data_IF_902017162606
#
_entry.id   IF_902017162606
#
_cell.length_a   1.000
_cell.length_b   1.000
_cell.length_c   1.000
_cell.angle_alpha   90.00
_cell.angle_beta   90.00
_cell.angle_gamma   90.00
#
_symmetry.space_group_name_H-M   'P 1'
#
loop_
_entity.id
_entity.type
_entity.pdbx_description
1 polymer ?
#
# COMPACT_ATOMS: atom_id res chain seq x y z
N UNK A 1 -9.90 -20.52 24.78
CA UNK A 1 -11.02 -20.07 24.07
C UNK A 1 -11.52 -20.60 22.89
N UNK A 2 -12.84 -21.61 22.51
CA UNK A 2 -12.41 -21.58 20.56
C UNK A 2 -13.61 -20.82 19.75
N UNK A 3 -13.38 -19.51 20.72
CA UNK A 3 -14.66 -18.68 20.50
C UNK A 3 -14.52 -18.34 18.90
N UNK A 4 -13.40 -17.87 18.50
CA UNK A 4 -13.48 -17.68 16.96
C UNK A 4 -13.32 -18.77 16.02
N UNK A 5 -13.17 -20.44 16.38
CA UNK A 5 -12.82 -21.48 15.98
C UNK A 5 -14.17 -22.04 15.31
N UNK A 6 -15.45 -21.72 15.99
CA UNK A 6 -16.50 -22.51 15.17
C UNK A 6 -17.31 -21.45 14.70
N UNK A 7 -17.04 -19.86 14.39
CA UNK A 7 -17.74 -19.04 13.69
C UNK A 7 -17.54 -19.57 12.00
N UNK A 8 -18.96 -19.90 11.83
CA UNK A 8 -19.06 -20.35 10.14
C UNK A 8 -19.45 -18.79 10.05
N UNK A 9 -18.60 -17.73 8.94
CA UNK A 9 -19.25 -16.41 8.11
C UNK A 9 -20.13 -16.73 7.38
N UNK A 10 -21.17 -16.59 8.92
CA UNK A 10 -23.17 -16.61 7.78
C UNK A 10 -23.38 -15.35 6.26
N UNK A 11 -23.98 -16.39 5.55
CA UNK A 11 -23.43 -15.16 4.42
C UNK A 11 -24.56 -13.90 4.44
N UNK A 12 -25.49 -13.96 5.49
CA UNK A 12 -26.69 -13.81 5.48
C UNK A 12 -26.82 -12.80 6.72
N UNK A 13 -25.82 -12.58 7.78
CA UNK A 13 -26.36 -11.76 9.17
C UNK A 13 -24.84 -10.50 9.05
N UNK A 14 -24.63 -9.78 8.74
CA UNK A 14 -23.67 -8.85 8.48
C UNK A 14 -23.70 -7.93 10.02
N UNK A 15 -24.59 -8.23 10.99
CA UNK A 15 -24.50 -7.32 12.55
C UNK A 15 -23.94 -8.41 13.27
N UNK A 16 -23.39 -9.42 12.98
CA UNK A 16 -23.19 -10.42 14.19
C UNK A 16 -22.10 -10.33 14.25
N UNK A 17 -20.96 -10.22 13.18
CA UNK A 17 -19.69 -10.23 12.92
C UNK A 17 -19.26 -9.26 13.29
N UNK A 18 -20.00 -7.87 12.80
CA UNK A 18 -19.79 -6.45 13.53
C UNK A 18 -19.58 -5.96 14.93
N UNK A 19 -20.28 -7.21 15.92
CA UNK A 19 -20.91 -6.52 17.22
C UNK A 19 -20.10 -7.29 17.69
N UNK A 20 -19.31 -8.46 17.34
CA UNK A 20 -18.44 -9.26 17.77
C UNK A 20 -16.93 -9.07 17.76
N UNK A 21 -16.73 -7.96 16.79
CA UNK A 21 -15.50 -7.06 16.35
C UNK A 21 -15.58 -5.98 17.03
N UNK A 22 -16.45 -5.13 17.69
CA UNK A 22 -16.55 -4.32 18.51
C UNK A 22 -16.54 -4.62 20.19
N UNK A 23 -17.12 -6.13 20.42
CA UNK A 23 -17.26 -6.38 21.62
C UNK A 23 -15.25 -6.91 21.58
N UNK A 24 -14.52 -7.35 20.62
CA UNK A 24 -13.16 -7.79 20.95
C UNK A 24 -12.50 -6.34 21.25
N UNK A 25 -12.79 -5.58 20.76
CA UNK A 25 -11.57 -4.15 20.68
C UNK A 25 -12.19 -3.48 22.11
N UNK A 26 -13.19 -3.61 22.81
CA UNK A 26 -13.16 -3.42 24.23
C UNK A 26 -12.59 -4.31 25.34
N UNK A 27 -12.34 -5.44 24.86
CA UNK A 27 -11.52 -6.60 25.66
C UNK A 27 -10.20 -5.69 25.94
N UNK A 28 -9.50 -6.13 27.01
CA UNK A 28 -8.52 -5.75 27.49
C UNK A 28 -7.86 -6.98 27.02
N UNK A 29 -6.63 -6.78 25.77
CA UNK A 29 -6.23 -7.96 24.84
C UNK A 29 -4.58 -7.90 25.42
N UNK A 30 -4.23 -6.80 26.48
CA UNK A 30 -2.98 -7.08 27.22
C UNK A 30 -2.85 -7.81 27.91
N UNK A 31 -3.96 -8.54 28.57
CA UNK A 31 -4.01 -9.23 29.59
C UNK A 31 -3.36 -9.09 30.96
N UNK A 32 -2.97 -7.49 31.40
CA UNK A 32 -2.26 -6.43 32.32
C UNK A 32 -2.73 -7.07 33.64
N UNK A 33 -3.78 -7.97 33.95
CA UNK A 33 -4.13 -8.52 35.36
C UNK A 33 -4.29 -9.88 34.93
N UNK A 34 -3.71 -11.07 36.00
CA UNK A 34 -3.19 -12.09 35.84
C UNK A 34 -4.35 -12.71 36.12
N UNK A 35 -5.22 -13.14 35.58
CA UNK A 35 -6.48 -14.21 35.25
C UNK A 35 -5.61 -15.50 35.16
N UNK A 36 -6.54 -16.07 35.85
CA UNK A 36 -5.99 -18.05 35.35
C UNK A 36 -5.65 -18.87 34.57
N UNK A 37 -5.97 -17.96 33.51
CA UNK A 37 -5.39 -18.46 31.85
C UNK A 37 -4.08 -18.11 31.82
N UNK A 38 -3.21 -19.46 32.20
CA UNK A 38 -1.60 -18.86 31.99
C UNK A 38 -1.79 -18.59 30.41
N UNK A 39 -2.15 -18.84 29.39
CA UNK A 39 -1.82 -18.56 27.97
C UNK A 39 -2.61 -17.33 27.36
N UNK A 40 -2.44 -16.35 26.72
CA UNK A 40 -2.96 -15.27 25.93
C UNK A 40 -3.94 -15.83 24.80
N UNK A 41 -5.12 -15.71 25.08
CA UNK A 41 -6.42 -16.49 24.07
C UNK A 41 -6.20 -15.86 23.07
N UNK A 42 -5.48 -14.89 22.73
CA UNK A 42 -5.36 -14.67 20.96
C UNK A 42 -4.49 -15.27 20.28
N UNK A 43 -3.44 -15.58 21.31
CA UNK A 43 -2.25 -16.52 20.39
C UNK A 43 -2.14 -18.28 21.04
N UNK A 44 -3.39 -19.32 21.03
CA UNK A 44 -3.36 -20.29 21.33
C UNK A 44 -1.81 -21.07 21.01
N UNK A 45 -1.39 -22.03 22.12
CA UNK A 45 -0.19 -22.62 21.93
C UNK A 45 -0.11 -24.09 20.79
N UNK A 46 -1.49 -24.36 20.51
CA UNK A 46 -1.58 -25.61 18.87
C UNK A 46 -1.48 -24.74 18.02
N UNK A 47 -2.17 -23.60 17.58
CA UNK A 47 -1.93 -22.45 16.15
C UNK A 47 -1.98 -20.78 16.83
N UNK A 48 -0.92 -20.36 16.56
CA UNK A 48 -0.67 -19.41 17.48
C UNK A 48 -1.49 -18.12 15.85
N UNK A 49 -1.81 -18.70 15.01
CA UNK A 49 -2.33 -18.05 13.45
C UNK A 49 -3.12 -17.95 13.55
N UNK A 50 -4.22 -18.25 14.23
CA UNK A 50 -5.77 -19.40 13.37
C UNK A 50 -6.50 -18.18 13.90
N UNK A 51 -6.44 -17.29 14.82
CA UNK A 51 -7.17 -15.93 15.05
C UNK A 51 -7.12 -15.00 13.89
N UNK A 52 -6.09 -14.83 14.22
CA UNK A 52 -5.43 -14.12 13.20
C UNK A 52 -5.37 -14.16 11.83
N UNK A 53 -5.72 -15.11 11.29
CA UNK A 53 -6.11 -15.51 10.04
C UNK A 53 -7.23 -15.32 9.83
N UNK A 54 -8.35 -15.60 10.97
CA UNK A 54 -9.76 -15.43 10.35
C UNK A 54 -10.17 -14.28 10.80
N UNK A 55 -9.34 -13.26 11.08
CA UNK A 55 -9.75 -11.88 10.94
C UNK A 55 -9.44 -11.39 9.51
N UNK A 56 -8.31 -12.06 9.11
CA UNK A 56 -7.81 -11.09 7.81
C UNK A 56 -8.89 -11.88 7.30
N UNK A 57 -9.44 -13.27 7.05
CA UNK A 57 -10.22 -14.15 5.58
C UNK A 57 -11.67 -12.87 6.30
N UNK A 58 -11.81 -12.41 7.38
CA UNK A 58 -13.37 -11.53 7.55
C UNK A 58 -12.87 -10.45 6.41
N UNK A 59 -11.62 -9.73 6.89
CA UNK A 59 -11.42 -8.26 6.08
C UNK A 59 -11.14 -8.93 4.67
N UNK A 60 -10.79 -9.60 4.42
CA UNK A 60 -10.95 -10.16 3.04
C UNK A 60 -12.27 -10.42 1.83
N UNK A 61 -13.11 -10.95 2.34
CA UNK A 61 -14.28 -11.02 2.27
C UNK A 61 -15.40 -9.54 2.61
N UNK A 62 -14.90 -9.11 3.33
CA UNK A 62 -15.69 -7.68 3.63
C UNK A 62 -15.08 -6.76 2.41
N UNK A 63 -13.92 -6.63 2.42
CA UNK A 63 -13.28 -5.94 1.25
C UNK A 63 -13.99 -6.06 -0.53
N UNK A 64 -13.88 -7.70 -0.58
CA UNK A 64 -14.62 -8.18 -1.57
C UNK A 64 -16.43 -8.20 -2.36
N UNK A 65 -16.87 -8.00 -0.88
CA UNK A 65 -18.61 -7.81 -0.87
C UNK A 65 -18.77 -6.61 -0.79
N UNK A 66 -18.25 -5.67 -0.33
CA UNK A 66 -18.81 -4.05 0.04
C UNK A 66 -18.33 -2.81 -0.65
N UNK A 67 -19.08 -2.17 -1.13
CA UNK A 67 -18.51 -0.56 -1.51
C UNK A 67 -17.80 -0.05 -0.47
N UNK A 68 -16.64 0.47 -1.22
CA UNK A 68 -15.52 1.70 -0.52
C UNK A 68 -16.49 2.37 0.71
N UNK A 69 -17.39 3.05 0.27
CA UNK A 69 -18.26 3.64 1.17
C UNK A 69 -19.21 3.17 2.31
N UNK A 70 -19.36 1.87 2.26
CA UNK A 70 -20.12 1.16 3.46
C UNK A 70 -18.92 0.45 4.55
N UNK A 71 -17.63 0.10 3.99
CA UNK A 71 -16.53 -0.54 4.04
C UNK A 71 -16.12 0.61 5.13
N UNK A 72 -16.19 2.17 4.71
CA UNK A 72 -15.15 3.42 5.69
C UNK A 72 -15.98 3.00 7.04
N UNK A 73 -17.34 2.67 7.15
CA UNK A 73 -17.59 2.55 8.65
C UNK A 73 -17.30 1.19 9.33
N UNK A 74 -17.75 -0.26 8.46
CA UNK A 74 -17.65 -0.99 9.00
C UNK A 74 -15.99 -2.17 9.17
N UNK A 75 -14.95 -1.30 8.15
CA UNK A 75 -14.00 -2.04 7.91
C UNK A 75 -12.49 -1.22 9.18
N UNK A 76 -13.47 -0.31 9.78
CA UNK A 76 -12.43 0.48 10.96
C UNK A 76 -12.11 -0.18 11.83
N UNK A 77 -13.17 -1.17 12.74
CA UNK A 77 -13.25 -1.71 13.94
C UNK A 77 -12.27 -2.18 13.77
N UNK A 78 -12.50 -3.28 12.49
CA UNK A 78 -11.64 -4.66 12.03
C UNK A 78 -10.05 -4.37 12.06
N UNK A 79 -9.80 -3.08 11.13
CA UNK A 79 -8.15 -2.83 11.27
C UNK A 79 -7.53 -1.85 12.11
N UNK A 80 -8.55 -1.60 12.78
CA UNK A 80 -8.04 -1.26 14.24
C UNK A 80 -7.64 -2.44 15.49
N UNK A 81 -8.75 -3.22 15.40
CA UNK A 81 -8.33 -4.67 16.37
C UNK A 81 -7.13 -5.00 15.74
N UNK A 82 -6.79 -5.13 14.20
CA UNK A 82 -5.98 -6.09 13.80
C UNK A 82 -4.24 -5.47 13.85
N UNK A 83 -4.47 -4.13 14.21
CA UNK A 83 -3.26 -3.17 14.58
C UNK A 83 -3.28 -3.38 16.15
N UNK A 84 -3.68 -3.22 16.80
CA UNK A 84 -4.10 -3.60 18.15
C UNK A 84 -3.41 -5.03 18.66
N UNK A 85 -3.71 -5.82 18.13
CA UNK A 85 -3.35 -7.39 17.70
C UNK A 85 -2.04 -7.60 17.25
N UNK A 86 -1.64 -6.87 16.44
CA UNK A 86 -0.04 -6.83 16.00
C UNK A 86 1.02 -6.25 16.97
N UNK A 87 1.02 -4.96 17.81
CA UNK A 87 1.54 -4.68 18.64
C UNK A 87 1.67 -5.83 19.52
N UNK A 88 1.23 -6.87 20.14
CA UNK A 88 1.08 -7.49 21.18
C UNK A 88 1.22 -8.86 20.61
N UNK A 89 1.60 -8.96 19.58
CA UNK A 89 1.61 -10.57 18.73
C UNK A 89 2.85 -10.91 19.00
N UNK A 90 3.18 -12.03 19.55
CA UNK A 90 4.90 -12.49 19.40
C UNK A 90 5.10 -12.69 17.69
N UNK A 91 6.69 -12.73 17.92
CA UNK A 91 7.48 -12.80 16.30
C UNK A 91 6.59 -13.53 15.20
N UNK A 92 6.32 -14.75 15.71
CA UNK A 92 5.62 -15.79 14.88
C UNK A 92 4.31 -15.23 13.85
N UNK A 93 3.66 -14.58 14.63
CA UNK A 93 2.16 -14.01 14.17
C UNK A 93 2.36 -12.76 13.58
N UNK A 94 3.38 -12.63 13.68
CA UNK A 94 3.95 -10.65 13.26
C UNK A 94 4.30 -10.80 11.86
N UNK A 95 5.40 -11.73 11.90
CA UNK A 95 5.53 -11.95 10.44
C UNK A 95 4.64 -12.88 9.57
N UNK A 96 3.60 -14.03 10.17
CA UNK A 96 2.67 -14.38 9.69
C UNK A 96 1.98 -12.81 8.65
N UNK A 97 1.28 -12.48 9.70
CA UNK A 97 0.40 -10.76 9.12
C UNK A 97 1.32 -10.03 8.50
N UNK A 98 2.69 -9.61 8.41
CA UNK A 98 3.37 -8.85 7.34
C UNK A 98 3.33 -9.77 6.27
N UNK A 99 3.03 -11.02 6.08
CA UNK A 99 3.31 -12.19 5.01
C UNK A 99 1.72 -11.75 4.05
N UNK A 100 1.07 -11.74 4.95
CA UNK A 100 -0.62 -12.05 4.38
C UNK A 100 -0.84 -10.28 3.89
N UNK A 101 -0.53 -9.49 4.12
CA UNK A 101 -1.14 -8.16 3.89
C UNK A 101 -0.05 -7.40 3.67
N UNK A 102 1.39 -7.75 3.31
CA UNK A 102 2.01 -6.38 2.76
C UNK A 102 1.79 -7.20 1.57
N UNK A 103 2.30 -6.39 0.30
CA UNK A 103 2.40 -7.22 -1.17
C UNK A 103 3.50 -8.10 -1.24
N UNK A 104 3.70 -9.10 -2.05
CA UNK A 104 4.71 -9.78 -1.95
C UNK A 104 5.31 -9.69 -3.51
N UNK A 105 6.66 -9.91 -3.79
CA UNK A 105 7.43 -9.59 -4.46
C UNK A 105 7.00 -10.26 -6.18
N UNK A 106 6.20 -11.62 -6.20
CA UNK A 106 6.03 -11.87 -7.22
C UNK A 106 4.41 -10.90 -7.59
N UNK A 107 4.14 -10.33 -6.87
CA UNK A 107 3.01 -9.22 -7.19
C UNK A 107 3.06 -8.18 -8.01
N UNK A 108 4.52 -8.18 -8.22
CA UNK A 108 5.33 -6.69 -8.99
C UNK A 108 5.91 -7.49 -9.94
N UNK A 109 4.87 -8.50 -10.79
CA UNK A 109 4.74 -8.25 -12.13
C UNK A 109 3.99 -7.43 -12.77
N UNK A 110 3.19 -7.32 -12.35
CA UNK A 110 2.52 -5.78 -12.51
C UNK A 110 2.50 -5.12 -12.18
N UNK A 111 2.03 -3.85 -12.38
CA UNK A 111 1.99 -2.53 -11.37
C UNK A 111 0.89 -2.58 -10.00
N UNK A 112 1.81 -2.60 -8.82
CA UNK A 112 1.02 -2.77 -7.18
C UNK A 112 0.07 -2.14 -7.17
N UNK A 113 -1.02 -2.79 -6.34
CA UNK A 113 -2.03 -2.79 -6.51
C UNK A 113 -3.20 -2.62 -7.51
N UNK A 114 -2.74 -3.63 -8.64
CA UNK A 114 -3.61 -3.73 -9.91
C UNK A 114 -4.09 -5.05 -9.64
N UNK A 115 -3.63 -6.14 -8.89
CA UNK A 115 -3.67 -7.95 -8.60
C UNK A 115 -4.92 -8.11 -7.99
N UNK A 116 -4.99 -9.22 -8.07
CA UNK A 116 -6.58 -10.02 -7.26
C UNK A 116 -6.14 -10.24 -5.62
N UNK A 117 -5.25 -9.90 -4.88
CA UNK A 117 -4.84 -10.28 -3.96
C UNK A 117 -5.75 -9.43 -2.51
N UNK A 118 -5.41 -9.42 -1.82
CA UNK A 118 -6.08 -8.77 -0.68
C UNK A 118 -5.08 -7.82 -0.23
N UNK A 119 -3.82 -7.75 -0.24
CA UNK A 119 -3.01 -6.52 -0.47
C UNK A 119 -3.15 -5.03 -0.99
N UNK A 120 -3.19 -5.90 -2.49
CA UNK A 120 -3.40 -5.19 -3.91
C UNK A 120 -4.62 -4.47 -3.51
N UNK A 121 -5.61 -4.92 -2.94
CA UNK A 121 -7.31 -4.51 -3.22
C UNK A 121 -7.25 -3.54 -1.84
N UNK A 122 -6.15 -3.97 -0.90
CA UNK A 122 -6.14 -2.50 0.27
C UNK A 122 -5.27 -1.61 -0.10
N UNK A 123 -4.24 -1.50 -0.88
CA UNK A 123 -3.70 -0.46 -1.55
C UNK A 123 -4.31 -0.05 -2.42
N UNK A 124 -4.98 -0.23 -3.20
CA UNK A 124 -6.56 0.57 -3.95
C UNK A 124 -7.39 1.27 -3.19
N UNK A 125 -8.05 0.43 -2.23
CA UNK A 125 -8.87 1.35 -1.00
C UNK A 125 -8.25 2.61 -0.17
N UNK A 126 -6.57 2.23 0.01
CA UNK A 126 -5.63 3.57 0.73
C UNK A 126 -5.36 4.80 -0.57
N UNK A 127 -6.35 4.98 -1.53
CA UNK A 127 -5.92 5.69 -2.36
C UNK A 127 -7.50 6.44 -2.73
N UNK A 128 -8.68 5.79 -2.21
CA UNK A 128 -10.12 5.91 -2.73
C UNK A 128 -10.39 7.28 -2.08
N UNK A 129 -10.98 8.09 -2.99
CA UNK A 129 -11.31 9.28 -2.38
C UNK A 129 -12.72 9.16 -1.34
N UNK A 130 -13.35 8.56 -1.89
CA UNK A 130 -14.85 8.20 -1.31
C UNK A 130 -14.44 7.80 0.15
N UNK A 131 -13.69 7.34 0.74
CA UNK A 131 -13.73 5.96 1.94
C UNK A 131 -12.28 6.99 3.01
N UNK A 132 -12.25 8.17 3.33
CA UNK A 132 -11.00 8.73 4.11
C UNK A 132 -10.62 8.37 5.26
N UNK A 133 -11.46 7.95 6.22
CA UNK A 133 -11.13 6.83 7.20
C UNK A 133 -10.50 5.68 7.14
N UNK A 134 -11.66 5.14 6.08
CA UNK A 134 -10.62 4.03 5.47
C UNK A 134 -9.14 3.74 4.77
N UNK A 135 -9.15 4.36 4.12
CA UNK A 135 -7.42 5.10 3.52
C UNK A 135 -6.63 5.22 4.81
N UNK A 136 -7.03 5.76 5.91
CA UNK A 136 -6.15 6.14 7.11
C UNK A 136 -6.34 5.26 7.68
N UNK A 137 -6.55 4.19 8.37
CA UNK A 137 -6.59 3.16 8.73
C UNK A 137 -6.10 2.09 8.38
N UNK A 138 -6.24 1.81 6.60
CA UNK A 138 -5.25 0.50 6.05
C UNK A 138 -3.65 1.26 6.22
N UNK A 139 -3.71 2.69 5.98
CA UNK A 139 -1.99 3.05 5.49
C UNK A 139 -1.61 3.30 6.65
N UNK A 140 -2.26 3.15 8.36
CA UNK A 140 -1.97 3.15 9.42
C UNK A 140 -1.78 1.66 9.82
N UNK A 141 -2.67 0.61 9.31
CA UNK A 141 -1.93 -0.57 9.24
C UNK A 141 -0.90 -1.28 8.77
N UNK A 142 -0.78 -1.04 7.46
CA UNK A 142 0.60 -0.98 6.45
C UNK A 142 1.97 -0.28 7.18
N UNK A 143 1.75 1.07 7.62
CA UNK A 143 3.17 1.72 8.18
C UNK A 143 3.44 0.68 9.65
N UNK A 144 2.01 0.08 10.24
CA UNK A 144 2.95 -0.44 11.30
C UNK A 144 3.29 -2.10 11.18
N UNK A 145 2.99 -2.64 10.25
CA UNK A 145 3.41 -3.84 9.33
C UNK A 145 4.40 -3.06 9.14
N UNK A 146 5.45 -2.49 8.25
CA UNK A 146 6.41 -2.23 7.79
C UNK A 146 7.23 -1.84 9.36
N UNK A 147 7.09 -1.62 10.29
CA UNK A 147 8.08 -1.37 11.55
C UNK A 147 8.12 0.34 12.35
N UNK A 148 6.82 0.51 11.62
CA UNK A 148 6.61 2.10 11.96
C UNK A 148 8.15 2.76 11.32
N UNK A 149 8.25 2.41 9.93
CA UNK A 149 9.65 3.20 9.47
C UNK A 149 9.14 3.38 8.31
N UNK A 150 9.20 4.53 7.72
CA UNK A 150 9.23 5.34 6.41
C UNK A 150 9.86 4.65 5.26
N UNK A 151 11.12 4.33 5.62
CA UNK A 151 12.11 3.36 4.42
C UNK A 151 11.22 2.31 4.36
N UNK A 152 11.39 1.40 5.39
CA UNK A 152 10.22 0.24 4.86
C UNK A 152 9.25 0.01 4.91
N UNK A 153 8.68 0.98 5.08
CA UNK A 153 7.11 1.47 4.29
C UNK A 153 6.82 1.38 2.89
N UNK A 154 7.62 2.72 2.34
CA UNK A 154 8.04 2.93 1.15
C UNK A 154 8.48 1.77 0.56
N UNK A 155 9.53 0.74 1.12
CA UNK A 155 9.73 -0.32 0.24
C UNK A 155 8.93 -1.31 0.30
N UNK A 156 7.77 -1.61 1.06
CA UNK A 156 6.99 -2.70 0.76
C UNK A 156 6.10 -2.33 0.31
N UNK A 157 5.14 -0.58 0.06
CA UNK A 157 3.78 -0.52 -0.26
C UNK A 157 4.09 0.60 -1.70
N UNK A 158 5.38 0.79 -1.91
CA UNK A 158 5.82 1.78 -3.23
C UNK A 158 5.30 3.25 -2.99
N UNK A 159 6.17 3.92 -3.24
CA UNK A 159 6.72 5.53 -3.57
C UNK A 159 5.11 6.11 -3.18
N UNK A 160 4.34 5.57 -4.09
CA UNK A 160 2.86 6.17 -4.52
C UNK A 160 2.12 6.49 -3.65
N UNK A 161 1.72 4.98 -3.02
CA UNK A 161 0.84 4.79 -2.32
C UNK A 161 1.35 5.07 -0.42
N UNK A 162 3.03 5.31 -0.43
CA UNK A 162 2.98 5.37 0.90
C UNK A 162 3.21 7.18 1.23
N UNK A 163 3.56 7.74 0.14
CA UNK A 163 3.73 9.29 0.17
C UNK A 163 2.51 9.88 0.33
N UNK A 164 1.38 10.12 0.60
CA UNK A 164 0.77 10.78 0.69
C UNK A 164 -0.19 10.57 2.12
N UNK A 165 -0.11 9.66 2.81
CA UNK A 165 0.22 9.03 4.35
C UNK A 165 1.24 9.58 5.10
N UNK A 166 2.70 9.43 4.47
CA UNK A 166 3.77 9.96 5.29
C UNK A 166 4.00 11.84 5.53
N UNK A 167 3.34 12.21 4.10
CA UNK A 167 2.87 13.80 4.37
C UNK A 167 1.73 13.95 5.36
N UNK A 168 0.30 13.57 5.54
CA UNK A 168 -0.35 14.12 6.08
C UNK A 168 -0.01 14.04 7.81
N UNK A 169 0.93 13.03 7.74
CA UNK A 169 1.70 12.97 9.27
C UNK A 169 2.99 13.57 9.74
N UNK A 170 3.27 14.52 8.61
CA UNK A 170 4.51 15.10 8.72
C UNK A 170 5.86 14.31 8.78
N UNK A 171 6.15 13.48 8.35
CA UNK A 171 6.92 12.31 8.17
C UNK A 171 7.83 12.32 6.87
N UNK A 172 9.08 12.88 7.36
CA UNK A 172 9.71 12.76 5.96
C UNK A 172 10.26 11.47 5.83
N UNK A 173 10.01 11.79 4.02
CA UNK A 173 10.43 10.99 2.96
C UNK A 173 11.75 10.96 2.70
N UNK A 174 12.16 9.75 3.12
CA UNK A 174 13.92 9.80 2.99
C UNK A 174 14.17 9.67 1.41
N UNK A 175 15.29 10.86 0.92
CA UNK A 175 15.48 10.54 -0.43
C UNK A 175 15.64 9.17 -0.77
N UNK A 176 16.67 8.32 -0.14
CA UNK A 176 16.75 6.91 -0.29
C UNK A 176 16.15 5.88 -0.43
N UNK A 177 14.85 6.93 0.29
CA UNK A 177 13.52 5.34 0.14
C UNK A 177 13.19 5.25 -0.99
N UNK A 178 13.48 6.50 -2.63
CA UNK A 178 12.83 6.05 -4.02
C UNK A 178 14.38 5.17 -4.27
N UNK A 179 15.64 5.73 -3.75
CA UNK A 179 16.60 4.46 -4.43
C UNK A 179 16.27 3.16 -4.12
N UNK A 180 16.02 2.96 -2.72
CA UNK A 180 16.38 1.67 -1.61
C UNK A 180 14.80 0.85 -2.20
N UNK A 181 13.76 1.57 -2.81
CA UNK A 181 13.02 0.90 -3.50
C UNK A 181 13.28 0.16 -4.53
N UNK A 182 13.98 0.80 -5.26
CA UNK A 182 14.61 0.58 -6.71
C UNK A 182 15.71 -0.29 -6.68
N UNK A 183 16.19 -0.86 -5.62
CA UNK A 183 17.34 -1.67 -5.72
C UNK A 183 17.02 -3.12 -4.77
N UNK A 184 15.61 -3.32 -4.41
CA UNK A 184 15.18 -4.26 -3.82
C UNK A 184 16.14 -5.87 -4.21
N UNK A 185 16.44 -6.78 -3.68
CA UNK A 185 16.94 -7.96 -3.62
C UNK A 185 15.79 -8.77 -3.68
N UNK A 186 15.30 -9.25 -5.33
CA UNK A 186 14.21 -10.44 -5.31
C UNK A 186 14.23 -11.40 -4.61
N UNK A 187 15.35 -11.79 -4.15
CA UNK A 187 16.20 -13.23 -2.94
C UNK A 187 17.32 -13.36 -2.53
N UNK A 188 17.74 -14.34 -1.66
CA UNK A 188 19.10 -14.01 -1.05
C UNK A 188 19.79 -14.95 -2.27
N UNK A 189 20.89 -13.94 -2.82
CA UNK A 189 21.78 -14.89 -3.83
C UNK A 189 21.33 -14.55 -5.21
N UNK A 190 20.36 -13.57 -5.69
CA UNK A 190 20.33 -13.23 -6.80
C UNK A 190 20.52 -11.74 -7.39
N UNK A 191 20.83 -11.55 -8.20
CA UNK A 191 20.99 -10.01 -8.45
C UNK A 191 19.78 -9.30 -8.26
N UNK A 192 19.71 -7.83 -7.47
CA UNK A 192 18.52 -7.05 -7.41
C UNK A 192 17.93 -6.92 -8.72
N UNK A 193 16.87 -7.49 -9.21
CA UNK A 193 15.95 -6.46 -10.23
C UNK A 193 15.43 -5.40 -9.79
N UNK A 194 15.06 -4.41 -10.67
CA UNK A 194 15.01 -2.95 -10.23
C UNK A 194 13.52 -2.85 -10.23
N UNK A 195 13.21 -2.23 -9.29
CA UNK A 195 11.84 -1.65 -9.60
C UNK A 195 11.39 -0.23 -9.56
N UNK A 196 10.31 -0.13 -10.27
CA UNK A 196 10.33 1.18 -10.73
C UNK A 196 9.45 1.81 -9.74
N UNK A 197 9.68 3.17 -9.50
CA UNK A 197 9.50 4.03 -8.24
C UNK A 197 7.64 4.37 -8.25
N UNK A 198 7.40 4.11 -9.90
CA UNK A 198 6.10 5.06 -9.84
C UNK A 198 5.15 3.92 -9.76
N UNK A 199 5.22 2.96 -10.33
CA UNK A 199 4.40 1.88 -10.81
C UNK A 199 4.40 0.64 -9.52
N UNK A 200 5.55 1.00 -8.89
CA UNK A 200 6.00 -0.64 -8.48
C UNK A 200 6.35 -1.68 -8.66
N UNK A 201 6.03 -1.76 -10.12
CA UNK A 201 6.53 -3.05 -11.30
C UNK A 201 7.81 -3.18 -11.48
N UNK A 202 8.39 -4.43 -11.70
CA UNK A 202 9.97 -4.92 -11.67
C UNK A 202 10.03 -4.28 -13.07
N UNK A 203 11.18 -3.85 -13.55
CA UNK A 203 11.73 -3.53 -14.76
C UNK A 203 11.90 -4.42 -15.81
N UNK A 204 12.24 -5.66 -15.33
CA UNK A 204 11.87 -6.66 -16.70
C UNK A 204 10.41 -7.18 -17.15
N UNK A 205 9.62 -6.73 -16.50
CA UNK A 205 8.21 -7.63 -16.36
C UNK A 205 7.87 -6.19 -17.18
N UNK A 206 8.35 -4.91 -17.08
CA UNK A 206 7.62 -3.84 -17.53
C UNK A 206 7.14 -3.96 -19.12
N UNK A 207 6.22 -4.12 -19.95
CA UNK A 207 6.21 -3.60 -21.41
C UNK A 207 7.04 -3.01 -21.92
N UNK A 208 8.36 -3.28 -22.71
CA UNK A 208 9.14 -2.65 -23.45
C UNK A 208 8.01 -2.19 -24.53
N UNK A 209 8.40 -0.60 -25.11
CA UNK A 209 8.06 -0.14 -25.94
C UNK A 209 8.72 -0.63 -27.78
N UNK A 210 8.09 -1.48 -28.17
CA UNK A 210 8.37 -2.20 -29.26
C UNK A 210 7.57 -1.74 -30.41
N UNK A 211 7.11 0.07 -30.12
CA UNK A 211 6.83 0.66 -31.57
C UNK A 211 8.08 1.35 -32.01
N UNK A 212 8.08 1.51 -33.19
CA UNK A 212 8.59 2.14 -34.17
C UNK A 212 9.10 3.29 -33.21
N UNK A 213 10.26 3.75 -33.32
CA UNK A 213 10.99 5.31 -33.05
C UNK A 213 10.06 6.02 -33.67
N UNK A 214 9.57 6.91 -32.45
CA UNK A 214 8.40 8.12 -32.84
C UNK A 214 9.48 9.34 -33.73
N UNK A 215 8.49 9.83 -34.63
CA UNK A 215 8.99 10.64 -35.63
C UNK A 215 9.39 12.07 -35.09
N UNK A 216 10.05 13.03 -36.19
CA UNK A 216 10.03 14.03 -35.44
C UNK A 216 9.19 14.90 -35.48
N UNK A 217 8.54 14.94 -36.16
CA UNK A 217 6.78 15.71 -35.91
C UNK A 217 6.11 14.84 -34.87
N UNK A 218 6.25 14.11 -34.70
CA UNK A 218 5.29 13.12 -33.74
C UNK A 218 5.89 13.66 -31.87
N UNK A 219 7.62 14.07 -32.21
CA UNK A 219 7.95 14.14 -31.09
C UNK A 219 7.73 15.81 -30.48
N UNK A 220 7.95 16.16 -31.54
CA UNK A 220 7.33 17.44 -31.57
C UNK A 220 5.98 18.14 -30.69
N UNK A 221 4.72 17.47 -31.50
CA UNK A 221 3.23 17.51 -30.90
C UNK A 221 3.30 16.43 -29.84
N UNK A 222 4.21 16.08 -29.49
CA UNK A 222 4.27 15.27 -27.82
C UNK A 222 4.56 16.61 -26.77
N UNK A 223 5.70 16.87 -27.53
CA UNK A 223 6.31 18.01 -26.65
C UNK A 223 5.62 18.99 -26.49
N UNK A 224 5.04 19.89 -27.39
CA UNK A 224 3.62 20.63 -27.29
C UNK A 224 2.53 20.38 -26.40
N UNK A 225 2.39 19.13 -26.36
CA UNK A 225 1.10 18.32 -25.34
C UNK A 225 1.82 18.31 -23.74
N UNK A 226 3.01 18.41 -23.61
CA UNK A 226 3.66 18.05 -22.45
C UNK A 226 3.99 19.73 -22.33
N UNK A 227 3.88 20.43 -23.07
CA UNK A 227 4.24 21.63 -22.41
C UNK A 227 2.56 22.23 -21.55
N UNK A 228 1.62 21.75 -22.73
CA UNK A 228 0.80 22.51 -22.00
C UNK A 228 0.12 21.50 -20.60
N UNK A 229 0.14 20.75 -20.46
CA UNK A 229 0.50 19.40 -19.19
C UNK A 229 0.99 20.59 -18.12
N UNK A 230 2.42 20.70 -18.28
CA UNK A 230 3.18 21.19 -17.55
C UNK A 230 2.10 22.90 -16.91
N UNK A 231 1.81 23.78 -17.93
CA UNK A 231 1.52 24.95 -17.40
C UNK A 231 0.05 24.78 -16.80
N UNK A 232 -0.44 23.91 -17.14
CA UNK A 232 -1.82 23.19 -16.53
C UNK A 232 -1.78 23.08 -15.42
N UNK A 233 -1.06 22.26 -15.13
CA UNK A 233 -0.25 21.98 -13.67
C UNK A 233 0.23 23.20 -12.64
N UNK A 234 0.76 24.02 -13.13
CA UNK A 234 1.40 24.81 -12.69
C UNK A 234 0.17 26.05 -12.01
N UNK A 235 -0.78 26.47 -13.28
CA UNK A 235 -1.67 26.84 -12.97
C UNK A 235 -2.51 26.45 -11.81
N UNK A 236 -2.78 25.25 -11.90
CA UNK A 236 -3.44 24.65 -10.63
C UNK A 236 -3.03 24.68 -9.47
N UNK A 237 -1.69 25.69 -9.16
CA UNK A 237 -1.26 25.69 -7.52
C UNK A 237 -0.88 25.02 -6.69
N UNK A 238 -1.12 23.63 -7.09
CA UNK A 238 -1.02 22.80 -6.24
C UNK A 238 0.83 22.34 -5.86
N UNK A 239 1.57 21.94 -7.00
CA UNK A 239 2.95 21.69 -7.36
C UNK A 239 3.59 23.18 -7.90
N UNK A 240 4.92 23.73 -7.41
CA UNK A 240 5.38 24.36 -8.43
C UNK A 240 6.71 23.59 -9.09
N UNK A 241 6.42 23.00 -10.49
CA UNK A 241 7.42 22.24 -11.18
C UNK A 241 7.56 23.62 -12.19
N UNK A 242 9.11 23.29 -12.27
CA UNK A 242 9.39 24.08 -13.26
C UNK A 242 9.42 23.32 -14.47
N UNK A 243 9.03 23.55 -15.63
CA UNK A 243 9.15 22.84 -16.91
C UNK A 243 10.35 22.52 -17.31
N UNK A 244 10.47 21.46 -17.84
CA UNK A 244 12.05 20.95 -18.17
C UNK A 244 12.19 21.39 -19.69
N UNK A 245 11.28 21.67 -20.52
CA UNK A 245 11.52 22.90 -21.67
C UNK A 245 12.50 23.96 -21.24
N UNK A 246 11.84 24.90 -20.35
CA UNK A 246 12.13 26.08 -19.75
C UNK A 246 13.80 26.27 -19.18
N UNK A 247 13.49 24.81 -18.12
CA UNK A 247 14.64 24.83 -18.07
C UNK A 247 16.24 24.33 -18.47
N UNK A 248 15.96 24.03 -19.53
CA UNK A 248 16.65 23.52 -20.53
C UNK A 248 16.97 24.65 -21.72
N UNK A 249 16.19 25.39 -21.91
CA UNK A 249 16.25 26.90 -22.38
C UNK A 249 17.40 27.75 -21.62
N UNK A 250 16.75 27.64 -19.96
CA UNK A 250 17.95 28.64 -19.47
C UNK A 250 18.97 28.09 -19.25
N UNK A 251 18.99 26.95 -19.32
CA UNK A 251 20.60 26.19 -19.38
C UNK A 251 21.60 26.72 -20.43
N UNK A 252 21.04 26.67 -21.48
CA UNK A 252 21.41 27.15 -22.72
C UNK A 252 22.00 25.60 -23.91
N UNK A 253 20.87 24.31 -23.49
CA UNK A 253 21.20 23.34 -24.07
C UNK A 253 20.17 22.93 -24.88
N UNK A 254 19.31 24.21 -25.75
CA UNK A 254 18.87 23.76 -27.34
C UNK A 254 19.78 24.15 -27.96
N UNK A 255 19.94 22.92 -28.76
CA UNK A 255 20.27 23.64 -30.21
C UNK A 255 19.45 23.53 -30.95
N UNK A 256 19.09 25.01 -31.75
CA UNK A 256 18.58 25.15 -32.52
C UNK A 256 19.00 24.47 -33.91
N UNK A 257 17.13 23.93 -34.57
CA UNK A 257 18.09 23.24 -35.73
C UNK A 257 18.03 24.57 -36.98
N UNK A 258 19.02 24.05 -37.65
CA UNK A 258 18.77 25.09 -39.14
C UNK A 258 17.95 24.72 -39.68
N UNK A 259 16.98 25.30 -40.06
CA UNK A 259 16.13 25.55 -40.96
C UNK A 259 16.85 24.86 -42.20
N UNK A 260 16.38 24.00 -42.55
CA UNK A 260 16.92 22.76 -43.82
C UNK A 260 15.92 23.38 -45.36
N UNK A 261 15.86 24.38 -45.65
CA UNK A 261 15.43 24.70 -47.04
C UNK A 261 15.24 23.46 -48.14
#
# INVERSE_FOLDING_TARGET
MKILNHIEIPRHAPGTCELLINALLNLDLEAKKPNHFSTNPLFPKFDQNCNVDKLINILDQAVAVHKPSHLDTLALPLLTLLRKIYDIAPEGPRKYMEWLLLPDDSERDLPIGQSHTLSSRLLRLSTSPVAPQLREGISALMFELSGRNASDFVRNVGYGFAAGFLMSHNMSIPETAKEAFSTRPTKPGEQPVPINPITGQRLDAEPQDTGPPMTMEEKEREAERLFVLFERLRATGVVNVENPVKTALSEGRFEELDDLD
#
